data_IF_704441272961
#
_entry.id   IF_704441272961
#
_cell.length_a   1.000
_cell.length_b   1.000
_cell.length_c   1.000
_cell.angle_alpha   90.00
_cell.angle_beta   90.00
_cell.angle_gamma   90.00
#
_symmetry.space_group_name_H-M   'P 1'
#
loop_
_entity.id
_entity.type
_entity.pdbx_description
1 polymer ?
#
# COMPACT_ATOMS: atom_id res chain seq x y z
N UNK A 1 15.14 6.92 -2.36
CA UNK A 1 14.08 6.17 -2.01
C UNK A 1 13.07 6.61 -2.88
N UNK A 2 12.47 5.49 -3.17
CA UNK A 2 11.68 5.16 -4.52
C UNK A 2 9.65 5.63 -3.74
N UNK A 3 8.98 6.97 -4.31
CA UNK A 3 7.66 6.54 -3.75
C UNK A 3 6.39 6.71 -4.29
N UNK A 4 5.44 5.64 -4.31
CA UNK A 4 4.71 5.04 -5.08
C UNK A 4 3.62 5.73 -4.01
N UNK A 5 2.27 6.05 -5.49
CA UNK A 5 0.63 5.63 -5.40
C UNK A 5 0.30 4.39 -5.88
N UNK A 6 -0.61 3.75 -5.48
CA UNK A 6 -0.86 3.03 -6.22
C UNK A 6 -2.91 3.13 -5.76
N UNK A 7 -2.68 2.96 -7.87
CA UNK A 7 -4.14 3.60 -8.18
C UNK A 7 -4.83 2.50 -9.22
N UNK A 8 -6.32 2.71 -9.73
CA UNK A 8 -6.85 2.10 -10.48
C UNK A 8 -6.81 3.27 -11.90
N UNK A 9 -6.63 2.68 -13.24
CA UNK A 9 -6.95 3.71 -14.30
C UNK A 9 -8.07 4.02 -14.41
N UNK A 10 -9.33 3.37 -13.53
CA UNK A 10 -10.83 4.02 -13.50
C UNK A 10 -11.53 4.58 -13.00
N UNK A 11 -11.54 3.97 -11.38
CA UNK A 11 -12.28 4.58 -10.44
C UNK A 11 -11.12 4.93 -9.51
N UNK A 12 -10.46 6.28 -9.10
CA UNK A 12 -9.49 6.40 -8.24
C UNK A 12 -9.27 7.78 -7.57
N UNK A 13 -8.97 7.99 -6.45
CA UNK A 13 -8.89 9.29 -5.54
C UNK A 13 -7.58 10.25 -6.01
N UNK A 14 -6.90 10.18 -7.08
CA UNK A 14 -6.02 10.36 -7.07
C UNK A 14 -5.67 12.25 -7.09
N UNK A 15 -6.45 12.85 -7.82
CA UNK A 15 -6.93 14.24 -7.18
C UNK A 15 -7.10 14.16 -5.79
N UNK A 16 -7.75 13.70 -4.82
CA UNK A 16 -7.70 14.11 -3.50
C UNK A 16 -6.28 13.63 -2.60
N UNK A 17 -5.54 12.76 -3.32
CA UNK A 17 -4.36 12.09 -2.57
C UNK A 17 -3.28 13.25 -3.07
N UNK A 18 -2.86 13.89 -4.54
CA UNK A 18 -2.25 15.10 -4.76
C UNK A 18 -2.73 16.29 -4.43
N UNK A 19 -3.67 16.49 -3.77
CA UNK A 19 -4.54 17.74 -2.77
C UNK A 19 -3.47 17.86 -1.42
N UNK A 20 -2.91 16.30 -0.97
CA UNK A 20 -2.39 16.34 0.82
C UNK A 20 -1.31 16.90 0.58
N UNK A 21 -0.89 17.86 1.48
CA UNK A 21 0.39 18.07 1.35
C UNK A 21 1.73 17.67 1.25
N UNK A 22 1.59 16.35 1.78
CA UNK A 22 2.55 14.85 1.84
C UNK A 22 3.11 14.45 0.63
N UNK A 23 2.11 14.85 -0.28
CA UNK A 23 1.89 13.97 -1.40
C UNK A 23 2.96 14.12 -2.49
N UNK A 24 4.37 14.84 -1.95
CA UNK A 24 5.41 15.40 -2.93
C UNK A 24 6.15 14.37 -3.18
N UNK A 25 6.32 14.26 -4.57
CA UNK A 25 7.27 13.26 -5.22
C UNK A 25 6.90 11.54 -4.93
N UNK A 26 5.14 11.71 -4.70
CA UNK A 26 5.24 10.31 -5.26
C UNK A 26 4.87 9.75 -7.19
N UNK A 27 5.21 8.58 -7.17
CA UNK A 27 4.68 8.24 -8.76
C UNK A 27 3.59 7.42 -8.67
N UNK A 28 3.02 7.44 -9.72
CA UNK A 28 1.40 6.62 -9.94
C UNK A 28 1.74 5.59 -10.53
N UNK A 29 1.84 4.41 -9.79
CA UNK A 29 1.86 2.68 -10.10
C UNK A 29 0.12 2.31 -10.31
N UNK A 30 -0.01 2.06 -11.55
CA UNK A 30 -1.24 1.35 -11.68
C UNK A 30 -1.16 0.39 -11.73
N UNK A 31 -2.23 -0.11 -10.85
CA UNK A 31 -2.70 -1.54 -10.09
C UNK A 31 -3.44 -1.94 -10.88
N UNK A 32 -3.67 -3.73 -10.55
CA UNK A 32 -4.55 -4.74 -11.25
C UNK A 32 -5.84 -3.98 -10.50
N UNK A 33 -6.91 -4.04 -11.87
CA UNK A 33 -8.17 -4.41 -11.38
C UNK A 33 -8.81 -5.53 -11.15
N UNK A 34 -8.48 -6.48 -10.42
CA UNK A 34 -8.97 -7.45 -9.89
C UNK A 34 -10.37 -7.89 -11.09
N UNK A 35 -11.12 -6.90 -11.23
CA UNK A 35 -12.66 -6.99 -11.64
C UNK A 35 -12.41 -6.96 -13.00
N UNK A 36 -11.48 -6.42 -13.36
CA UNK A 36 -10.75 -7.12 -15.31
C UNK A 36 -10.00 -7.88 -15.51
N UNK A 37 -10.12 -8.68 -14.59
CA UNK A 37 -8.99 -9.74 -14.56
C UNK A 37 -9.70 -10.84 -15.88
N UNK A 38 -9.06 -11.70 -16.70
CA UNK A 38 -10.05 -12.55 -18.03
C UNK A 38 -10.76 -13.26 -16.91
N UNK A 39 -10.26 -13.71 -15.74
CA UNK A 39 -11.75 -14.35 -14.88
C UNK A 39 -11.02 -14.03 -13.79
N UNK A 40 -12.81 -12.89 -13.33
CA UNK A 40 -12.14 -11.96 -12.00
C UNK A 40 -12.23 -12.53 -10.96
N UNK A 41 -11.15 -12.05 -10.51
CA UNK A 41 -10.49 -12.67 -9.04
C UNK A 41 -9.71 -13.77 -8.81
N UNK A 42 -9.40 -14.65 -10.56
CA UNK A 42 -8.54 -15.78 -10.66
C UNK A 42 -6.95 -14.71 -11.41
N UNK A 43 -6.10 -15.84 -10.82
CA UNK A 43 -4.93 -15.03 -11.56
C UNK A 43 -3.70 -16.81 -11.16
N UNK A 44 -2.95 -16.68 -11.80
CA UNK A 44 -1.78 -17.89 -11.29
C UNK A 44 -0.59 -17.04 -10.62
N UNK A 45 -0.45 -16.04 -10.72
CA UNK A 45 0.26 -15.18 -9.82
C UNK A 45 -0.90 -14.72 -8.02
N UNK A 46 -1.72 -15.33 -8.04
CA UNK A 46 -2.38 -14.77 -6.73
C UNK A 46 -2.40 -16.42 -6.10
N UNK A 47 -2.18 -16.86 -4.47
CA UNK A 47 -2.34 -18.10 -3.91
C UNK A 47 -3.97 -18.85 -3.22
N UNK A 48 -4.86 -18.43 -4.26
CA UNK A 48 -6.29 -18.72 -3.62
C UNK A 48 -6.02 -19.96 -2.52
N UNK A 49 -5.84 -20.96 -2.60
CA UNK A 49 -5.75 -21.68 -1.57
C UNK A 49 -5.08 -21.37 -0.59
N UNK A 50 -3.72 -20.86 -0.63
CA UNK A 50 -3.86 -20.28 0.46
C UNK A 50 -4.41 -19.19 1.27
N UNK A 51 -4.90 -18.29 0.75
CA UNK A 51 -5.94 -17.07 1.11
C UNK A 51 -7.24 -18.08 1.52
N UNK A 52 -7.75 -19.07 1.22
CA UNK A 52 -9.08 -19.49 1.03
C UNK A 52 -9.12 -20.01 2.44
N UNK A 53 -7.70 -20.99 2.58
CA UNK A 53 -7.60 -21.69 3.98
C UNK A 53 -7.15 -20.52 5.17
N UNK A 54 -6.67 -19.39 4.70
CA UNK A 54 -6.32 -18.69 6.00
C UNK A 54 -7.51 -17.90 6.13
N UNK A 55 -8.70 -16.88 5.45
CA UNK A 55 -9.58 -16.57 5.37
C UNK A 55 -10.90 -17.20 5.57
N UNK A 56 -10.95 -18.58 5.23
CA UNK A 56 -12.30 -19.49 5.70
C UNK A 56 -13.11 -18.99 4.07
N UNK A 57 -12.84 -18.67 3.09
CA UNK A 57 -13.56 -17.96 2.25
C UNK A 57 -12.40 -17.97 0.91
N UNK A 58 -13.52 -17.98 -0.25
CA UNK A 58 -12.77 -17.57 -1.90
C UNK A 58 -12.14 -15.82 -1.39
N UNK A 59 -11.22 -15.71 -2.29
CA UNK A 59 -10.89 -14.06 -2.42
C UNK A 59 -11.70 -13.31 -3.17
N UNK A 60 -12.22 -12.24 -2.55
CA UNK A 60 -12.81 -11.26 -3.77
C UNK A 60 -12.38 -10.69 -4.71
N UNK A 61 -12.90 -10.52 -6.06
CA UNK A 61 -12.05 -9.97 -6.99
C UNK A 61 -10.82 -8.16 -6.77
N UNK A 62 -11.55 -7.57 -6.06
CA UNK A 62 -10.72 -6.51 -5.77
C UNK A 62 -9.37 -6.53 -4.24
N UNK A 63 -9.67 -8.25 -3.68
CA UNK A 63 -8.75 -8.63 -2.59
C UNK A 63 -7.67 -9.35 -3.43
N UNK A 64 -7.72 -9.74 -4.96
CA UNK A 64 -6.73 -10.39 -5.46
C UNK A 64 -6.01 -9.09 -6.60
N UNK A 65 -6.85 -8.26 -6.55
CA UNK A 65 -6.49 -6.72 -7.27
C UNK A 65 -5.27 -6.03 -6.60
N UNK A 66 -5.96 -6.02 -5.04
CA UNK A 66 -5.20 -5.54 -3.90
C UNK A 66 -3.70 -6.15 -3.90
N UNK A 67 -3.49 -7.51 -3.61
CA UNK A 67 -2.57 -8.34 -3.42
C UNK A 67 -1.65 -8.18 -4.75
N UNK A 68 -2.27 -8.21 -6.15
CA UNK A 68 -1.33 -8.38 -7.04
C UNK A 68 -0.62 -6.84 -7.57
N UNK A 69 -1.71 -5.91 -6.82
CA UNK A 69 -0.87 -4.64 -7.44
C UNK A 69 0.23 -4.26 -6.05
N UNK A 70 0.24 -4.52 -5.04
CA UNK A 70 1.21 -4.74 -4.13
C UNK A 70 2.11 -5.25 -4.23
N UNK A 71 2.38 -6.69 -4.85
CA UNK A 71 3.25 -7.70 -5.44
C UNK A 71 4.23 -7.44 -6.57
N UNK A 72 3.48 -6.48 -7.39
CA UNK A 72 4.15 -5.66 -8.64
C UNK A 72 4.90 -3.94 -8.45
N UNK A 73 4.76 -3.70 -7.02
CA UNK A 73 4.98 -2.41 -6.84
C UNK A 73 6.51 -3.14 -6.00
N UNK A 74 6.13 -4.06 -5.39
CA UNK A 74 7.45 -4.43 -4.68
C UNK A 74 8.61 -5.13 -6.06
N UNK A 75 8.21 -5.81 -6.93
CA UNK A 75 8.73 -6.34 -7.86
C UNK A 75 9.29 -5.08 -8.58
N UNK A 76 8.79 -3.74 -9.15
CA UNK A 76 8.87 -2.69 -9.48
C UNK A 76 10.65 -2.30 -8.33
N UNK A 77 9.82 -2.05 -7.08
CA UNK A 77 10.72 -1.43 -5.86
C UNK A 77 12.34 -2.34 -6.36
N UNK A 78 12.17 -3.58 -6.06
CA UNK A 78 13.51 -4.49 -6.04
C UNK A 78 14.31 -4.46 -7.35
N UNK A 79 13.86 -3.97 -8.06
CA UNK A 79 14.32 -4.11 -9.72
C UNK A 79 14.44 -2.48 -10.22
N UNK A 80 14.42 -1.45 -9.10
CA UNK A 80 15.19 -0.30 -8.91
C UNK A 80 16.09 0.19 -8.40
N UNK A 81 16.45 -1.15 -7.70
CA UNK A 81 17.88 -0.60 -6.95
C UNK A 81 17.83 0.36 -5.66
N UNK A 82 16.68 0.96 -5.89
CA UNK A 82 16.46 1.58 -4.34
C UNK A 82 16.76 0.89 -3.24
N UNK A 83 17.54 1.79 -1.99
CA UNK A 83 17.32 0.90 -0.83
C UNK A 83 16.11 0.99 0.10
N UNK A 84 14.98 2.04 0.05
CA UNK A 84 14.11 2.27 0.84
C UNK A 84 12.69 2.82 -0.35
N UNK A 85 11.35 2.16 -0.14
CA UNK A 85 10.12 2.41 -1.15
C UNK A 85 9.18 2.83 -0.31
N UNK A 86 8.51 3.83 -0.24
CA UNK A 86 7.47 4.56 0.43
C UNK A 86 6.45 3.87 -0.31
N UNK A 87 5.25 3.37 0.00
CA UNK A 87 4.34 2.63 -0.97
C UNK A 87 2.80 3.49 -0.25
N UNK A 88 1.75 4.30 -0.90
CA UNK A 88 0.22 4.65 -0.73
C UNK A 88 -0.28 4.24 -1.31
N UNK A 89 -1.53 3.87 -1.00
CA UNK A 89 -3.14 3.92 -1.76
C UNK A 89 -3.37 4.88 -1.97
N UNK A 90 -4.08 5.29 -3.48
CA UNK A 90 -4.79 6.79 -3.52
C UNK A 90 -5.89 6.86 -2.82
N UNK A 91 -6.27 6.65 -1.73
CA UNK A 91 -7.39 6.89 -0.48
C UNK A 91 -6.35 7.17 0.75
N UNK A 92 -5.41 7.17 0.72
CA UNK A 92 -4.62 7.82 1.82
C UNK A 92 -4.28 9.07 1.64
N UNK A 93 -4.37 9.32 3.29
CA UNK A 93 -4.16 11.00 3.67
C UNK A 93 -2.90 11.27 4.17
N UNK A 94 -1.88 11.87 3.39
CA UNK A 94 -0.42 11.93 3.76
C UNK A 94 0.26 13.56 4.50
N UNK A 95 0.08 12.91 5.71
CA UNK A 95 0.67 14.06 6.38
C UNK A 95 1.82 14.67 6.21
N UNK A 96 2.22 16.16 6.01
CA UNK A 96 2.93 17.00 5.56
C UNK A 96 4.45 16.76 6.11
N UNK A 97 4.89 15.72 7.20
CA UNK A 97 5.80 15.86 8.03
C UNK A 97 6.19 14.06 7.68
N UNK A 98 5.61 13.48 6.64
CA UNK A 98 5.73 12.35 6.54
C UNK A 98 6.98 11.85 6.47
N UNK A 99 7.76 12.94 5.02
CA UNK A 99 9.12 12.43 5.10
C UNK A 99 10.01 12.80 5.97
N UNK A 100 10.06 13.51 7.27
CA UNK A 100 10.30 13.45 8.32
C UNK A 100 10.47 12.51 8.77
N UNK A 101 8.87 11.73 9.00
CA UNK A 101 8.81 10.68 10.10
C UNK A 101 9.35 9.38 9.42
N UNK A 102 9.90 9.27 8.03
CA UNK A 102 10.53 8.39 7.57
C UNK A 102 12.13 7.90 7.61
N UNK A 103 12.33 9.53 7.23
CA UNK A 103 14.00 9.54 7.41
C UNK A 103 14.24 9.34 9.02
N UNK A 104 13.22 9.71 10.06
CA UNK A 104 13.75 8.78 11.47
C UNK A 104 13.47 7.77 11.54
N UNK A 105 12.66 7.00 11.16
CA UNK A 105 12.21 5.29 11.24
C UNK A 105 13.52 4.78 10.75
N UNK A 106 14.30 5.02 9.18
CA UNK A 106 15.45 4.35 8.36
C UNK A 106 16.20 4.71 9.49
N UNK A 107 16.53 6.18 10.30
CA UNK A 107 17.77 5.96 10.53
C UNK A 107 18.02 5.26 12.37
N UNK A 108 16.89 4.81 12.59
CA UNK A 108 16.52 4.34 13.97
C UNK A 108 16.86 2.68 13.87
N UNK A 109 16.23 2.03 12.29
CA UNK A 109 15.91 1.02 12.33
C UNK A 109 16.73 0.32 10.52
N UNK A 110 17.85 0.30 10.93
CA UNK A 110 18.79 -0.46 9.71
C UNK A 110 18.23 -2.07 9.28
N UNK A 111 17.11 -2.27 10.14
CA UNK A 111 16.85 -3.81 9.35
C UNK A 111 15.39 -3.83 9.52
N UNK A 112 14.59 -3.24 9.20
CA UNK A 112 13.43 -3.34 9.59
C UNK A 112 12.99 -3.52 8.06
N UNK A 113 11.89 -5.16 7.68
CA UNK A 113 11.53 -5.14 6.88
C UNK A 113 10.56 -4.27 6.04
N UNK A 114 9.56 -4.43 7.32
CA UNK A 114 8.04 -3.25 6.58
C UNK A 114 7.70 -2.12 7.54
N UNK A 115 7.16 -1.26 7.74
CA UNK A 115 6.36 -0.36 8.79
C UNK A 115 5.58 0.24 7.95
N UNK A 116 4.54 -0.36 8.79
CA UNK A 116 2.91 0.04 8.05
C UNK A 116 2.80 1.52 9.14
N UNK A 117 2.62 2.72 8.56
CA UNK A 117 2.25 3.86 8.74
C UNK A 117 0.72 4.40 8.44
N UNK A 118 -0.37 2.87 8.64
CA UNK A 118 -1.57 3.34 8.58
C UNK A 118 -1.85 3.82 10.26
N UNK A 119 -2.91 3.79 10.43
CA UNK A 119 -4.24 4.34 11.41
C UNK A 119 -5.30 3.26 10.62
N UNK A 120 -6.31 2.66 11.48
CA UNK A 120 -7.32 2.04 10.50
C UNK A 120 -8.18 2.52 9.56
N UNK A 121 -8.66 4.02 10.63
CA UNK A 121 -10.30 4.32 10.82
C UNK A 121 -10.26 5.56 10.77
N UNK A 122 -9.49 6.49 10.80
CA UNK A 122 -9.20 7.89 10.38
C UNK A 122 -9.65 8.44 9.27
N UNK A 123 -10.67 9.09 9.14
CA UNK A 123 -11.60 9.96 7.92
C UNK A 123 -10.51 11.38 8.26
N UNK A 124 -10.30 12.26 8.82
CA UNK A 124 -9.54 12.83 9.17
C UNK A 124 -7.85 13.00 9.06
N UNK A 125 -7.46 13.62 8.86
CA UNK A 125 -5.79 14.03 9.14
C UNK A 125 -5.38 14.53 10.63
N UNK A 126 -4.31 13.54 11.13
CA UNK A 126 -4.06 13.93 12.81
C UNK A 126 -4.83 13.56 14.22
N UNK A 127 -6.31 12.63 13.63
CA UNK A 127 -7.35 12.47 14.68
C UNK A 127 -6.96 10.73 14.61
N UNK A 128 -6.22 10.25 15.45
CA UNK A 128 -6.62 8.68 15.67
C UNK A 128 -8.31 8.02 16.35
N UNK A 129 -8.52 7.50 15.93
CA UNK A 129 -10.26 6.56 16.16
C UNK A 129 -9.98 5.82 17.83
N UNK A 130 -10.56 6.19 18.72
CA UNK A 130 -10.05 5.82 19.87
C UNK A 130 -10.72 4.63 20.41
N UNK A 131 -11.67 3.77 19.28
CA UNK A 131 -12.64 2.76 19.13
C UNK A 131 -11.56 1.67 18.64
N UNK A 132 -10.61 0.68 19.45
CA UNK A 132 -9.81 -0.25 18.68
C UNK A 132 -10.34 -1.73 19.28
N UNK A 133 -11.15 -2.70 18.85
CA UNK A 133 -11.13 -3.31 18.64
C UNK A 133 -12.13 -4.25 17.63
N UNK A 134 -10.33 -5.01 16.52
CA UNK A 134 -11.05 -5.98 15.71
C UNK A 134 -11.03 -5.20 14.17
N UNK A 135 -11.19 -6.01 12.85
CA UNK A 135 -10.13 -5.53 11.40
C UNK A 135 -11.02 -4.97 10.26
N UNK A 136 -10.54 -3.79 9.80
CA UNK A 136 -11.14 -3.86 8.56
C UNK A 136 -10.31 -2.27 8.05
N UNK A 137 -8.91 -2.40 8.32
CA UNK A 137 -7.82 -1.19 7.95
C UNK A 137 -7.95 -0.94 6.25
N UNK A 138 -8.66 0.75 5.57
CA UNK A 138 -8.85 0.86 4.26
C UNK A 138 -7.52 1.22 3.87
N UNK A 139 -6.67 2.29 4.66
CA UNK A 139 -5.42 3.13 4.37
C UNK A 139 -4.39 2.65 4.40
N UNK A 140 -3.26 2.60 3.24
CA UNK A 140 -2.03 1.58 3.45
C UNK A 140 -1.15 2.80 3.59
N UNK A 141 0.21 2.94 4.07
CA UNK A 141 1.00 3.73 3.74
C UNK A 141 1.73 2.47 4.30
N UNK A 142 3.07 1.76 3.66
CA UNK A 142 3.94 1.18 3.95
C UNK A 142 5.40 1.89 3.02
N UNK A 143 6.93 1.90 4.67
CA UNK A 143 7.73 1.73 4.30
C UNK A 143 7.88 0.58 4.12
N UNK A 144 9.15 0.15 2.97
CA UNK A 144 9.83 -1.29 2.82
C UNK A 144 10.93 -0.78 2.72
N UNK A 145 11.70 -2.01 3.44
CA UNK A 145 13.75 -1.68 3.51
C UNK A 145 13.98 -3.11 2.62
N UNK A 146 14.89 -2.22 2.11
CA UNK A 146 15.78 -3.76 0.56
C UNK A 146 16.26 -4.40 2.31
N UNK A 147 15.76 -5.75 2.12
CA UNK A 147 16.88 -6.50 3.39
C UNK A 147 17.96 -7.16 2.30
N UNK A 148 18.59 -6.80 2.41
CA UNK A 148 20.08 -7.40 1.79
C UNK A 148 20.26 -9.26 2.67
N UNK A 149 20.28 -10.00 2.20
CA UNK A 149 20.69 -11.16 2.66
C UNK A 149 21.53 -11.96 2.67
#
# INVERSE_FOLDING_TARGET
MKKYVVALKGENRLEQFFNAPGSAGFDIFWGVDGRALPTPGESPEFDAVYFEKRKGRLARPGEVGCALSHTYVWRDFLESGEEWALVAEDDALIHPSIDEIVSRVIEKSRSIGVVNFADGWSTQMGRMNPALLTPGCRCFLRLFGAVTV
#
